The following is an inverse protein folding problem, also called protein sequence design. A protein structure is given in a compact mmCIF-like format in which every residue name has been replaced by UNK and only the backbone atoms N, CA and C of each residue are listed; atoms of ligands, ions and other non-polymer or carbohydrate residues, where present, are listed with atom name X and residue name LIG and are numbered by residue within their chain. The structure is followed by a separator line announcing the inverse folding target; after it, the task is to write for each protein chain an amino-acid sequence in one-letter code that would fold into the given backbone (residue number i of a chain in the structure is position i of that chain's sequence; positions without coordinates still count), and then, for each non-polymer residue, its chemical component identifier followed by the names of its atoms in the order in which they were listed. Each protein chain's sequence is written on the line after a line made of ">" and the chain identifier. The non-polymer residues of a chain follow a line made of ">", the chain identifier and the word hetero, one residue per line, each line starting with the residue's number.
data_IF_195216893406
#
_entry.id   IF_195216893406
#
_cell.length_a   1.000
_cell.length_b   1.000
_cell.length_c   1.000
_cell.angle_alpha   90.00
_cell.angle_beta   90.00
_cell.angle_gamma   90.00
#
_symmetry.space_group_name_H-M   'P 1'
#
loop_
_entity.id
_entity.type
_entity.pdbx_description
1 polymer ?
#
# COMPACT_ATOMS: atom_id res chain seq x y z
N UNK A 1 21.79 16.12 -11.96
CA UNK A 1 22.53 15.44 -11.42
C UNK A 1 21.81 13.86 -10.86
N UNK A 2 22.17 13.37 -12.24
CA UNK A 2 21.54 11.83 -11.92
C UNK A 2 22.12 10.98 -11.24
N UNK A 3 21.92 10.30 -9.95
CA UNK A 3 22.29 9.69 -9.29
C UNK A 3 22.12 8.06 -9.28
N UNK A 4 23.33 7.96 -9.96
CA UNK A 4 23.33 6.60 -10.18
C UNK A 4 23.68 5.49 -9.04
N UNK A 5 22.26 5.44 -8.05
CA UNK A 5 22.03 4.38 -7.12
C UNK A 5 22.55 2.80 -7.78
N UNK A 6 23.04 2.26 -7.49
CA UNK A 6 23.60 0.96 -8.25
C UNK A 6 22.66 0.25 -7.76
N UNK A 7 22.26 -0.79 -8.83
CA UNK A 7 21.15 -2.30 -8.06
C UNK A 7 21.85 -2.60 -6.63
N UNK A 8 23.30 -2.85 -7.06
CA UNK A 8 24.25 -2.90 -5.35
C UNK A 8 23.59 -2.60 -4.51
N UNK A 9 23.76 -1.54 -4.33
CA UNK A 9 22.82 -0.56 -3.35
C UNK A 9 21.32 -0.27 -3.23
N UNK A 10 20.87 -0.88 -3.82
CA UNK A 10 19.18 -1.46 -3.90
C UNK A 10 19.03 -2.36 -2.91
N UNK A 11 19.83 -3.46 -3.89
CA UNK A 11 19.92 -4.50 -3.13
C UNK A 11 19.95 -4.80 -1.51
N UNK A 12 20.96 -3.98 -1.19
CA UNK A 12 21.29 -3.76 -0.02
C UNK A 12 20.54 -3.04 0.98
N UNK A 13 19.88 -2.38 0.55
CA UNK A 13 18.30 -1.50 1.00
C UNK A 13 16.85 -2.79 1.33
N UNK A 14 16.80 -3.37 0.09
CA UNK A 14 15.65 -4.65 0.02
C UNK A 14 16.30 -5.47 1.40
N UNK A 15 17.56 -5.56 1.54
CA UNK A 15 17.93 -7.10 2.39
C UNK A 15 17.87 -6.02 3.66
N UNK A 16 17.90 -4.47 4.01
CA UNK A 16 17.81 -4.31 5.27
C UNK A 16 16.15 -4.11 5.60
N UNK A 17 14.93 -3.82 4.70
CA UNK A 17 14.17 -4.01 4.86
C UNK A 17 13.61 -5.27 5.14
N UNK A 18 13.73 -6.04 4.30
CA UNK A 18 13.58 -7.79 4.92
C UNK A 18 13.72 -7.94 6.26
N UNK A 19 15.42 -7.29 6.81
CA UNK A 19 15.34 -7.81 8.57
C UNK A 19 14.83 -6.46 9.33
N UNK A 20 13.92 -5.48 8.91
CA UNK A 20 13.18 -4.51 9.38
C UNK A 20 11.55 -5.64 9.69
N UNK A 21 11.11 -6.25 8.78
CA UNK A 21 10.21 -6.91 8.77
C UNK A 21 9.62 -8.40 9.29
N UNK A 22 11.59 -8.81 9.47
CA UNK A 22 11.82 -9.70 10.57
C UNK A 22 11.67 -9.65 11.69
N UNK A 23 12.02 -8.11 11.93
CA UNK A 23 12.32 -7.90 13.60
C UNK A 23 10.68 -7.41 14.40
N UNK A 24 9.94 -7.14 13.60
CA UNK A 24 8.68 -7.16 14.24
C UNK A 24 7.88 -7.95 14.06
N UNK A 25 8.07 -9.30 15.21
CA UNK A 25 7.41 -10.23 14.95
C UNK A 25 5.80 -11.22 15.79
N UNK A 26 5.86 -9.74 16.76
CA UNK A 26 3.93 -10.13 17.29
C UNK A 26 4.01 -8.19 17.47
N UNK A 27 3.03 -8.23 17.48
CA UNK A 27 1.95 -6.97 17.31
C UNK A 27 1.31 -7.82 19.13
N UNK A 28 1.24 -6.28 19.86
CA UNK A 28 0.24 -7.38 20.71
C UNK A 28 -1.00 -7.26 20.84
N UNK A 29 -1.96 -8.73 21.11
CA UNK A 29 -3.37 -8.93 20.88
C UNK A 29 -4.19 -8.08 21.26
N UNK A 30 -5.20 -7.60 20.59
CA UNK A 30 -5.93 -6.63 20.55
C UNK A 30 -6.85 -6.34 21.97
N UNK A 31 -6.85 -5.84 22.75
CA UNK A 31 -7.52 -6.01 23.74
C UNK A 31 -9.31 -5.61 23.45
N UNK A 32 -10.24 -6.20 24.62
CA UNK A 32 -11.45 -6.69 24.32
C UNK A 32 -11.71 -5.05 23.79
N UNK A 33 -12.93 -4.34 22.62
CA UNK A 33 -13.94 -3.10 22.57
C UNK A 33 -13.67 -2.59 23.74
N UNK A 34 -13.83 -1.04 23.56
CA UNK A 34 -14.02 -0.36 24.59
C UNK A 34 -12.90 -0.13 25.93
N UNK A 35 -11.68 -0.02 25.72
CA UNK A 35 -11.15 0.40 27.21
C UNK A 35 -10.29 1.72 26.50
N UNK A 36 -9.76 1.73 24.82
CA UNK A 36 -8.73 3.12 24.50
C UNK A 36 -9.01 3.12 23.29
N UNK A 37 -9.89 4.65 22.63
CA UNK A 37 -9.73 5.28 21.69
C UNK A 37 -8.79 4.37 20.76
N UNK A 38 -7.53 4.96 21.45
CA UNK A 38 -6.13 4.69 19.93
C UNK A 38 -5.92 3.40 19.73
N UNK A 39 -6.44 2.34 20.16
CA UNK A 39 -6.44 0.94 19.92
C UNK A 39 -6.64 0.61 18.36
N UNK A 40 -7.78 0.76 18.39
CA UNK A 40 -8.41 0.18 16.44
C UNK A 40 -7.50 1.55 15.52
N UNK A 41 -7.01 2.57 15.99
CA UNK A 41 -5.90 2.81 15.40
C UNK A 41 -4.42 2.61 14.82
N UNK A 42 -4.18 2.23 16.05
CA UNK A 42 -2.77 1.28 16.23
C UNK A 42 -3.29 -0.14 15.81
N UNK A 43 -4.21 -0.48 16.06
CA UNK A 43 -4.43 -1.98 15.39
C UNK A 43 -4.66 -1.94 14.09
N UNK A 44 -5.29 -1.25 13.03
CA UNK A 44 -5.41 -0.90 11.59
C UNK A 44 -3.66 -0.22 10.95
N UNK A 45 -3.34 0.10 11.77
CA UNK A 45 -1.81 0.29 10.98
C UNK A 45 -1.01 -0.75 11.40
N UNK A 46 -1.49 -1.98 12.34
CA UNK A 46 -0.99 -3.25 12.03
C UNK A 46 -1.45 -3.98 11.42
N UNK A 47 -2.29 -4.12 11.32
CA UNK A 47 -3.12 -5.04 10.17
C UNK A 47 -2.27 -4.58 8.67
N UNK A 48 -2.21 -3.01 8.04
CA UNK A 48 -1.41 -2.51 7.71
C UNK A 48 0.41 -2.81 7.18
N UNK A 49 0.50 -2.81 8.32
CA UNK A 49 1.81 -3.31 8.29
C UNK A 49 2.23 -4.98 8.23
N UNK A 50 1.06 -5.46 8.48
CA UNK A 50 1.18 -7.31 8.33
C UNK A 50 1.16 -7.36 6.84
N UNK A 51 0.28 -6.98 6.12
CA UNK A 51 -0.55 -7.00 4.54
C UNK A 51 0.84 -6.25 3.98
N UNK A 52 1.63 -5.20 4.22
CA UNK A 52 2.43 -5.14 3.20
C UNK A 52 3.87 -5.32 3.48
N UNK A 53 3.90 -6.21 4.85
CA UNK A 53 5.19 -7.65 4.92
C UNK A 53 5.01 -8.54 3.92
N UNK A 54 3.69 -8.86 4.12
CA UNK A 54 3.29 -10.50 2.97
C UNK A 54 3.46 -9.94 1.36
N UNK A 55 2.86 -8.74 1.07
CA UNK A 55 3.19 -8.21 -0.20
C UNK A 55 4.58 -8.04 -0.65
N UNK A 56 5.44 -7.77 0.28
CA UNK A 56 6.73 -7.29 0.33
C UNK A 56 7.81 -8.77 0.21
N UNK A 57 7.34 -9.70 0.73
CA UNK A 57 7.73 -11.28 0.82
C UNK A 57 7.78 -11.64 -0.44
N UNK A 58 5.68 -11.42 -0.88
CA UNK A 58 6.16 -12.25 -1.96
C UNK A 58 6.58 -11.48 -3.55
N UNK A 59 7.25 -9.97 -3.33
CA UNK A 59 7.76 -9.49 -3.89
C UNK A 59 9.15 -9.52 -4.11
N UNK A 60 9.75 -10.11 -2.98
CA UNK A 60 11.21 -10.38 -3.12
C UNK A 60 11.17 -11.83 -3.22
N UNK A 61 10.01 -12.45 -3.36
CA UNK A 61 10.40 -14.09 -4.13
C UNK A 61 9.87 -13.81 -5.43
N UNK A 62 9.14 -12.98 -6.09
CA UNK A 62 9.41 -13.17 -7.47
C UNK A 62 10.30 -12.69 -7.97
N UNK A 63 11.38 -11.65 -7.29
CA UNK A 63 12.37 -11.22 -8.16
C UNK A 63 13.66 -11.94 -7.76
N UNK A 64 13.64 -12.99 -6.67
CA UNK A 64 14.81 -14.15 -6.97
C UNK A 64 14.51 -15.47 -7.68
N UNK A 65 13.43 -15.60 -8.14
CA UNK A 65 12.95 -16.24 -9.06
C UNK A 65 12.12 -16.06 -10.82
N UNK A 66 12.75 -14.67 -10.69
CA UNK A 66 12.95 -13.74 -11.85
C UNK A 66 11.59 -14.04 -13.03
N UNK A 67 10.22 -14.17 -11.58
CA UNK A 67 8.67 -14.15 -12.35
C UNK A 67 8.57 -12.73 -12.50
N UNK A 68 8.78 -11.90 -13.66
CA UNK A 68 8.37 -10.72 -14.19
C UNK A 68 6.90 -10.24 -13.78
N UNK A 69 6.19 -11.59 -14.26
CA UNK A 69 4.71 -11.12 -14.60
C UNK A 69 3.89 -10.95 -13.04
N UNK A 70 4.73 -11.57 -12.45
CA UNK A 70 4.06 -12.01 -10.62
C UNK A 70 4.49 -10.61 -9.86
N UNK A 71 5.81 -10.03 -10.30
CA UNK A 71 6.92 -9.36 -10.30
C UNK A 71 5.44 -7.47 -10.22
N UNK A 72 4.77 -7.58 -11.34
CA UNK A 72 4.33 -6.71 -11.74
C UNK A 72 2.64 -6.79 -11.00
N UNK A 73 1.77 -7.86 -10.93
CA UNK A 73 1.14 -7.63 -10.54
C UNK A 73 1.28 -7.07 -8.71
N UNK A 74 2.56 -7.75 -8.06
CA UNK A 74 2.30 -7.66 -6.62
C UNK A 74 2.69 -6.32 -6.14
N UNK A 75 3.62 -5.89 -7.17
CA UNK A 75 4.10 -4.26 -6.77
C UNK A 75 3.34 -3.46 -7.15
N UNK A 76 2.25 -3.42 -7.88
CA UNK A 76 1.30 -3.21 -8.26
C UNK A 76 0.45 -2.53 -6.96
N UNK A 77 0.09 -3.82 -6.17
CA UNK A 77 -1.03 -4.08 -4.65
C UNK A 77 0.48 -3.79 -4.02
N UNK A 78 1.46 -3.79 -3.63
CA UNK A 78 2.31 -3.31 -2.75
C UNK A 78 2.10 -1.85 -2.80
N UNK A 79 2.35 -1.18 -4.02
CA UNK A 79 2.31 0.71 -4.26
C UNK A 79 1.28 1.06 -3.60
N UNK A 80 0.06 0.20 -3.72
CA UNK A 80 -1.10 0.93 -3.78
C UNK A 80 -1.47 0.99 -2.11
N UNK A 81 -1.11 -0.17 -1.56
CA UNK A 81 -1.02 -0.70 -0.19
C UNK A 81 -0.16 0.41 0.56
N UNK A 82 1.31 0.95 0.02
CA UNK A 82 2.14 1.76 0.38
C UNK A 82 0.83 3.31 0.30
N UNK A 83 0.68 3.51 -0.68
CA UNK A 83 -0.15 4.53 -1.00
C UNK A 83 -1.15 4.74 0.21
N UNK A 84 -1.85 3.82 0.45
CA UNK A 84 -3.16 3.75 1.03
C UNK A 84 -2.71 3.68 2.97
N UNK A 85 -1.35 3.44 3.01
CA UNK A 85 -0.74 3.26 4.45
C UNK A 85 -0.24 4.97 4.62
N UNK A 86 0.28 5.27 3.84
CA UNK A 86 0.86 6.64 4.10
C UNK A 86 -0.69 7.72 4.21
N UNK A 87 -1.18 7.92 3.51
CA UNK A 87 -2.74 8.77 3.41
C UNK A 87 -3.64 8.31 4.44
N UNK A 88 -3.41 6.96 5.41
CA UNK A 88 -3.96 6.67 6.74
C UNK A 88 -3.41 7.03 7.66
N UNK A 89 -2.06 7.48 7.61
CA UNK A 89 -0.98 7.93 8.96
C UNK A 89 -1.65 9.40 9.06
N UNK A 90 -1.31 10.06 7.48
CA UNK A 90 -1.54 11.49 7.44
C UNK A 90 -2.98 11.79 7.90
N UNK A 91 -4.10 11.07 7.42
CA UNK A 91 -5.55 11.66 8.06
C UNK A 91 -5.88 11.24 9.49
N UNK A 92 -5.22 10.33 10.19
CA UNK A 92 -5.09 9.76 11.33
C UNK A 92 -4.54 11.04 12.43
N UNK A 93 -3.41 11.21 11.90
CA UNK A 93 -2.62 12.51 12.70
C UNK A 93 -3.53 14.09 12.36
N UNK A 94 -3.69 14.58 11.36
CA UNK A 94 -4.40 15.61 11.08
C UNK A 94 -5.39 15.46 11.86
N UNK A 95 -6.75 14.53 11.88
CA UNK A 95 -7.61 14.41 13.29
C UNK A 95 -7.51 14.31 14.57
N UNK A 96 -5.97 13.59 14.83
CA UNK A 96 -5.68 13.71 16.26
C UNK A 96 -5.47 14.66 16.67
N UNK A 97 -4.22 15.82 15.76
CA UNK A 97 -4.26 17.05 16.05
C UNK A 97 -5.19 18.25 16.37
N UNK A 98 -6.19 17.48 15.69
CA UNK A 98 -7.33 18.71 15.28
C UNK A 98 -8.66 18.45 17.19
N UNK A 99 -7.94 17.59 17.59
CA UNK A 99 -8.89 16.89 18.97
C UNK A 99 -10.25 16.06 18.35
N UNK A 100 -9.90 16.04 16.85
CA UNK A 100 -11.01 14.50 16.08
C UNK A 100 -10.72 13.53 16.58
N UNK A 101 -10.92 12.78 17.81
CA UNK A 101 -10.27 11.49 17.71
C UNK A 101 -11.66 10.64 17.37
N UNK A 102 -13.00 10.61 17.51
CA UNK A 102 -13.87 9.91 17.51
C UNK A 102 -13.89 10.53 15.29
N UNK A 103 -13.61 11.04 14.63
CA UNK A 103 -13.40 10.83 13.13
C UNK A 103 -12.47 10.21 12.71
N UNK A 104 -11.05 9.93 13.84
CA UNK A 104 -9.79 9.11 13.82
C UNK A 104 -10.07 7.55 13.89
N UNK A 105 -10.99 7.66 15.29
CA UNK A 105 -11.58 5.99 14.67
C UNK A 105 -12.29 6.04 14.22
N UNK A 106 -13.22 6.34 13.65
CA UNK A 106 -13.95 5.69 12.63
C UNK A 106 -13.33 5.47 10.73
N UNK A 107 -12.06 6.69 10.51
CA UNK A 107 -11.47 6.24 9.79
C UNK A 107 -10.61 5.10 9.80
N UNK A 108 -9.82 4.84 11.09
CA UNK A 108 -9.18 3.43 11.50
C UNK A 108 -10.36 2.29 10.92
N UNK A 109 -11.47 2.44 11.79
CA UNK A 109 -12.38 1.15 11.33
C UNK A 109 -13.21 1.12 9.69
N UNK A 110 -12.90 1.91 9.15
CA UNK A 110 -12.83 2.14 7.74
C UNK A 110 -12.04 1.64 6.81
N UNK A 111 -10.75 1.74 7.08
CA UNK A 111 -9.61 1.18 6.51
C UNK A 111 -9.29 -0.17 7.19
N UNK A 112 -9.20 -0.25 8.43
CA UNK A 112 -9.17 -1.61 8.76
C UNK A 112 -10.27 -2.43 8.27
N UNK A 113 -11.36 -2.84 8.17
CA UNK A 113 -12.19 -3.69 7.51
C UNK A 113 -12.32 -4.35 5.99
N UNK A 114 -11.04 -3.60 5.31
CA UNK A 114 -10.48 -5.11 4.23
C UNK A 114 -11.24 -5.22 3.34
N UNK A 115 -12.43 -4.81 2.79
CA UNK A 115 -12.75 -4.70 1.83
C UNK A 115 -13.78 -6.06 1.63
N UNK A 116 -14.14 -6.48 3.09
CA UNK A 116 -14.25 -7.69 3.59
C UNK A 116 -16.04 -7.36 4.17
N UNK A 117 -15.92 -6.10 4.97
CA UNK A 117 -16.56 -4.69 5.53
C UNK A 117 -16.86 -4.07 4.86
N UNK A 118 -17.34 -3.87 3.50
CA UNK A 118 -17.49 -2.39 3.24
C UNK A 118 -19.17 -2.76 3.87
N UNK A 119 -19.82 -1.62 4.54
CA UNK A 119 -21.18 -1.70 5.47
C UNK A 119 -21.51 -2.09 3.87
N UNK A 120 -22.69 -3.41 4.50
CA UNK A 120 -23.88 -3.68 3.57
C UNK A 120 -24.87 -2.67 3.67
N UNK A 121 -25.93 -2.68 2.69
CA UNK A 121 -26.91 -1.62 2.61
C UNK A 121 -28.09 -2.20 4.21
N UNK A 122 -28.13 -3.02 4.62
CA UNK A 122 -28.13 -3.71 5.94
C UNK A 122 -27.96 -2.88 7.04
N UNK A 123 -26.25 -2.63 7.32
CA UNK A 123 -25.48 -2.06 7.88
C UNK A 123 -25.73 -0.50 7.94
N UNK A 124 -26.03 -0.37 6.45
CA UNK A 124 -26.19 1.21 6.74
C UNK A 124 -27.61 2.26 7.01
N UNK A 125 -28.39 0.90 6.72
CA UNK A 125 -29.86 0.89 7.70
C UNK A 125 -29.77 1.12 8.44
N UNK A 126 -29.03 0.06 9.75
CA UNK A 126 -29.30 0.10 11.31
C UNK A 126 -28.78 0.89 11.45
N UNK A 127 -27.35 1.60 11.14
CA UNK A 127 -26.56 2.45 11.68
C UNK A 127 -27.31 4.03 10.69
N UNK A 128 -28.30 4.41 10.31
CA UNK A 128 -28.70 5.40 9.61
C UNK A 128 -27.67 6.31 8.65
N UNK A 129 -26.83 5.59 8.26
CA UNK A 129 -25.50 6.67 7.69
C UNK A 129 -25.84 6.38 6.44
N UNK A 130 -24.66 7.03 5.53
CA UNK A 130 -24.48 7.29 3.84
C UNK A 130 -23.97 6.57 3.66
N UNK A 131 -23.63 5.52 2.44
CA UNK A 131 -22.79 4.86 1.80
C UNK A 131 -22.04 5.83 0.87
N UNK A 132 -22.08 7.10 0.70
CA UNK A 132 -21.13 8.19 0.86
C UNK A 132 -20.20 8.74 2.09
N UNK A 133 -20.71 8.44 2.60
CA UNK A 133 -19.43 8.42 4.34
C UNK A 133 -19.02 7.54 4.29
N UNK A 134 -18.94 6.12 3.42
CA UNK A 134 -18.06 4.99 3.45
C UNK A 134 -16.96 5.03 2.41
N UNK A 135 -17.55 5.63 1.30
CA UNK A 135 -16.64 5.81 -0.15
C UNK A 135 -14.81 6.19 0.17
N UNK A 136 -13.99 4.92 0.48
CA UNK A 136 -13.14 4.71 0.60
C UNK A 136 -12.30 6.39 -0.44
N UNK A 137 -11.51 7.18 -0.22
CA UNK A 137 -10.61 8.09 -1.40
C UNK A 137 -10.42 6.94 -2.40
N UNK A 138 -10.30 7.54 -3.48
CA UNK A 138 -9.71 6.97 -4.83
C UNK A 138 -8.02 7.05 -4.88
N UNK A 139 -7.62 5.99 -5.33
CA UNK A 139 -6.18 5.70 -5.52
C UNK A 139 -5.41 6.91 -5.64
N UNK A 140 -5.64 7.71 -6.26
CA UNK A 140 -4.98 8.71 -7.33
C UNK A 140 -4.64 9.95 -6.16
N UNK A 141 -5.87 10.27 -5.45
CA UNK A 141 -5.86 11.03 -4.17
C UNK A 141 -4.95 10.72 -2.75
N UNK A 142 -5.01 8.87 -2.73
CA UNK A 142 -4.00 8.72 -1.93
C UNK A 142 -2.56 8.70 -2.50
N UNK A 143 -2.38 8.39 -3.47
CA UNK A 143 -0.77 8.63 -4.05
C UNK A 143 0.27 10.42 -4.13
N UNK A 144 -1.25 11.42 -4.34
CA UNK A 144 -0.58 12.54 -4.57
C UNK A 144 -0.56 13.15 -3.14
N UNK A 145 -1.61 12.74 -2.05
CA UNK A 145 -1.42 13.58 -0.88
C UNK A 145 0.12 12.44 -0.22
N UNK A 146 0.29 11.44 -0.25
CA UNK A 146 1.40 10.86 0.05
C UNK A 146 2.75 11.35 -0.39
N UNK A 147 3.08 11.16 -1.69
CA UNK A 147 3.96 12.11 -2.16
C UNK A 147 4.17 13.62 -2.12
N UNK A 148 3.24 14.50 -2.20
CA UNK A 148 3.56 16.11 -1.83
C UNK A 148 3.94 15.82 -0.21
N UNK A 149 3.18 15.19 0.71
CA UNK A 149 3.79 14.77 2.26
C UNK A 149 5.42 14.40 2.42
N UNK A 150 5.86 13.15 1.67
CA UNK A 150 7.18 12.92 1.28
C UNK A 150 8.13 13.85 0.81
N UNK A 151 7.55 14.14 -0.37
CA UNK A 151 8.62 15.45 -1.31
C UNK A 151 8.38 16.37 0.36
N UNK A 152 7.96 17.02 0.53
CA UNK A 152 8.16 17.96 1.66
C UNK A 152 9.16 17.88 3.03
N UNK A 153 8.86 16.31 3.50
CA UNK A 153 9.75 15.80 4.22
C UNK A 153 11.28 15.58 3.93
N UNK A 154 11.24 15.36 2.62
CA UNK A 154 12.93 14.76 2.09
C UNK A 154 13.17 15.55 1.54
N UNK A 155 12.38 16.86 1.25
CA UNK A 155 13.14 18.45 0.67
C UNK A 155 13.84 18.21 -0.76
N UNK A 156 12.94 16.99 -1.66
CA UNK A 156 13.20 16.51 -2.54
C UNK A 156 12.48 16.81 -3.69
N UNK A 157 12.38 17.49 -5.15
CA UNK A 157 11.64 18.07 -6.10
C UNK A 157 11.42 16.80 -6.99
N UNK A 158 9.94 16.39 -7.24
CA UNK A 158 9.37 15.33 -7.83
C UNK A 158 8.17 14.56 -7.75
N UNK A 159 7.29 14.80 -8.25
CA UNK A 159 6.10 13.14 -7.88
C UNK A 159 6.40 12.26 -8.25
N UNK A 160 6.58 11.31 -7.55
CA UNK A 160 7.35 9.75 -8.18
C UNK A 160 6.05 8.41 -7.58
N UNK A 161 5.10 8.79 -6.85
CA UNK A 161 4.54 7.76 -7.06
C UNK A 161 3.46 8.03 -7.68
N UNK A 162 2.61 8.90 -8.22
CA UNK A 162 1.76 8.69 -9.25
C UNK A 162 2.14 8.75 -10.31
N UNK A 163 3.12 9.31 -10.73
CA UNK A 163 3.88 9.21 -11.88
C UNK A 163 4.51 7.97 -12.24
N UNK A 164 5.41 7.50 -11.88
CA UNK A 164 5.70 5.76 -11.89
C UNK A 164 4.73 4.93 -12.09
N UNK A 165 3.40 5.07 -10.95
CA UNK A 165 2.56 5.02 -11.06
C UNK A 165 1.89 4.02 -12.45
N UNK A 166 1.55 5.70 -13.27
CA UNK A 166 1.10 5.81 -14.54
C UNK A 166 1.99 5.24 -15.50
N UNK A 167 3.58 5.69 -15.17
CA UNK A 167 4.11 5.12 -16.71
C UNK A 167 5.00 3.81 -16.55
N UNK A 168 4.73 3.27 -15.15
CA UNK A 168 5.73 1.76 -15.20
C UNK A 168 4.73 0.85 -14.29
N UNK A 169 3.60 1.16 -13.87
CA UNK A 169 2.75 0.24 -12.75
C UNK A 169 1.18 -0.05 -13.61
N UNK A 170 1.07 0.73 -13.90
CA UNK A 170 -0.56 0.96 -14.01
C UNK A 170 -1.30 -0.16 -15.33
N UNK A 171 -0.05 -0.44 -16.11
CA UNK A 171 -0.22 -1.36 -17.41
C UNK A 171 -0.50 -2.68 -16.86
N UNK A 172 0.45 -3.29 -15.73
CA UNK A 172 0.62 -4.45 -15.24
C UNK A 172 -0.57 -5.54 -14.90
N UNK A 173 -1.80 -5.21 -15.33
CA UNK A 173 -3.15 -5.89 -15.17
C UNK A 173 -3.67 -6.08 -13.95
N UNK A 174 -4.93 -6.50 -13.54
CA UNK A 174 -5.41 -6.22 -12.48
C UNK A 174 -4.55 -6.97 -10.85
N UNK A 175 -5.38 -6.53 -9.88
CA UNK A 175 -4.32 -7.03 -8.51
C UNK A 175 -4.21 -8.32 -8.12
N UNK A 176 -4.91 -9.42 -8.73
CA UNK A 176 -5.47 -10.85 -7.81
C UNK A 176 -4.79 -11.48 -8.95
N UNK A 177 -4.02 -12.73 -8.28
CA UNK A 177 -3.62 -14.10 -9.47
C UNK A 177 -5.46 -14.44 -9.50
N UNK A 178 -6.15 -14.25 -8.17
CA UNK A 178 -7.64 -14.74 -8.37
C UNK A 178 -8.48 -14.18 -9.15
N UNK A 179 -8.32 -13.04 -9.42
CA UNK A 179 -9.09 -12.15 -10.66
C UNK A 179 -8.65 -12.61 -11.68
N UNK A 180 -7.59 -13.00 -12.21
CA UNK A 180 -7.03 -13.47 -13.80
C UNK A 180 -7.33 -14.55 -13.77
N UNK A 181 -6.93 -15.55 -12.58
CA UNK A 181 -7.99 -17.08 -12.35
C UNK A 181 -8.91 -17.21 -13.23
N UNK A 182 -9.80 -16.27 -12.25
CA UNK A 182 -11.29 -16.56 -12.44
C UNK A 182 -11.91 -15.86 -13.87
N UNK A 183 -10.93 -14.79 -14.46
CA UNK A 183 -11.09 -14.48 -15.82
C UNK A 183 -10.77 -15.52 -16.62
N UNK A 184 -9.99 -16.12 -16.59
CA UNK A 184 -9.46 -17.54 -17.36
C UNK A 184 -10.61 -18.71 -17.00
N UNK A 185 -10.74 -18.81 -15.88
CA UNK A 185 -12.20 -19.50 -16.41
C UNK A 185 -13.59 -19.39 -16.49
N UNK A 186 -13.87 -17.98 -16.30
CA UNK A 186 -15.41 -17.84 -17.04
C UNK A 186 -15.30 -17.25 -18.29
N UNK A 187 -14.47 -16.29 -19.06
CA UNK A 187 -14.31 -15.74 -20.41
C UNK A 187 -13.18 -16.19 -20.71
N UNK A 188 -12.43 -17.55 -21.70
CA UNK A 188 -11.42 -18.05 -22.23
C UNK A 188 -11.01 -16.60 -23.82
N UNK A 189 -12.51 -16.38 -24.05
CA UNK A 189 -12.19 -16.27 -25.95
C UNK A 189 -11.95 -14.45 -25.17
N UNK A 190 -12.19 -13.85 -24.14
CA UNK A 190 -11.52 -12.39 -23.97
C UNK A 190 -10.07 -12.01 -23.10
N UNK A 191 -9.38 -12.77 -23.79
CA UNK A 191 -7.42 -13.51 -23.63
C UNK A 191 -7.48 -11.82 -24.03
N UNK A 192 -7.98 -11.29 -25.20
CA UNK A 192 -7.44 -10.67 -26.17
C UNK A 192 -7.99 -9.45 -25.53
N UNK A 193 -8.12 -9.20 -24.67
CA UNK A 193 -9.03 -7.48 -24.01
C UNK A 193 -7.84 -7.74 -22.46
N UNK A 194 -7.11 -8.40 -22.23
CA UNK A 194 -6.20 -8.07 -21.35
C UNK A 194 -4.54 -7.30 -21.57
N UNK A 195 -4.60 -6.18 -20.98
CA UNK A 195 -3.99 -5.22 -21.22
C UNK A 195 -2.28 -6.07 -22.21
N UNK A 196 -1.97 -5.48 -22.93
CA UNK A 196 -0.86 -5.60 -23.91
C UNK A 196 0.50 -4.96 -22.95
N UNK A 197 1.12 -6.39 -22.72
CA UNK A 197 2.38 -6.60 -21.55
C UNK A 197 3.46 -5.92 -22.32
N UNK A 198 3.44 -5.85 -23.71
CA UNK A 198 4.74 -5.48 -24.59
C UNK A 198 5.49 -4.00 -24.28
N UNK A 199 4.37 -3.54 -23.92
CA UNK A 199 4.87 -1.82 -23.57
C UNK A 199 5.53 -1.78 -21.97
N UNK A 200 5.23 -2.75 -21.05
CA UNK A 200 5.89 -2.92 -19.34
C UNK A 200 6.92 -3.96 -19.54
N UNK A 201 6.99 -4.25 -21.18
CA UNK A 201 8.65 -4.86 -21.47
C UNK A 201 9.26 -4.27 -21.46
N UNK A 202 9.12 -3.12 -22.38
CA UNK A 202 9.97 -2.55 -23.07
C UNK A 202 11.03 -1.49 -22.06
N UNK A 203 10.85 -1.73 -20.59
CA UNK A 203 11.22 -0.73 -19.42
C UNK A 203 12.77 -1.98 -19.47
N UNK A 204 14.21 -1.72 -20.53
CA UNK A 204 15.04 -2.47 -20.34
C UNK A 204 15.59 -2.18 -18.94
N UNK A 205 15.33 -2.44 -17.99
CA UNK A 205 16.82 -3.16 -17.10
C UNK A 205 16.15 -3.71 -15.92
N UNK A 206 16.38 -4.56 -15.11
CA UNK A 206 16.37 -5.33 -14.22
C UNK A 206 16.41 -4.95 -12.76
N UNK A 207 17.42 -3.48 -13.06
CA UNK A 207 17.43 -2.40 -12.15
C UNK A 207 16.31 -1.91 -11.77
N UNK A 208 15.00 -1.55 -13.15
CA UNK A 208 14.11 -1.07 -12.63
C UNK A 208 13.06 -1.49 -11.29
N UNK A 209 13.25 -2.76 -11.55
CA UNK A 209 12.44 -3.55 -10.52
C UNK A 209 13.01 -3.37 -9.07
N UNK A 210 13.85 -3.82 -9.12
CA UNK A 210 14.59 -3.46 -7.38
C UNK A 210 14.34 -1.93 -6.87
N UNK A 211 14.99 -1.07 -7.90
CA UNK A 211 14.51 0.30 -7.82
C UNK A 211 13.21 0.35 -7.31
N UNK A 212 11.92 0.02 -7.91
CA UNK A 212 10.53 0.21 -7.50
C UNK A 212 10.55 -0.30 -6.21
N UNK A 213 10.48 -1.70 -5.56
CA UNK A 213 10.76 -2.30 -4.71
C UNK A 213 11.31 -1.68 -3.34
N UNK A 214 12.61 -0.98 -3.76
CA UNK A 214 13.20 -0.11 -2.54
C UNK A 214 12.70 0.93 -2.62
N UNK A 215 12.41 1.90 -3.40
CA UNK A 215 11.36 2.79 -3.37
C UNK A 215 10.04 3.08 -2.73
N UNK A 216 9.35 1.76 -3.04
CA UNK A 216 8.25 1.36 -2.43
C UNK A 216 8.41 1.22 -0.73
N UNK A 217 9.38 0.55 -0.60
CA UNK A 217 9.54 0.19 0.86
C UNK A 217 10.32 1.33 1.47
N UNK A 218 11.00 2.36 0.85
CA UNK A 218 11.30 3.65 1.50
C UNK A 218 10.28 4.39 2.09
N UNK A 219 9.19 4.69 1.11
CA UNK A 219 8.34 5.52 1.38
C UNK A 219 7.24 4.44 2.70
N UNK A 220 7.06 3.41 2.32
CA UNK A 220 6.19 2.58 3.67
C UNK A 220 6.86 2.94 4.84
N UNK A 221 8.40 2.77 4.69
CA UNK A 221 9.03 2.69 6.07
C UNK A 221 9.30 3.92 6.82
N UNK A 222 9.30 5.22 5.94
CA UNK A 222 9.29 6.14 6.44
C UNK A 222 7.99 6.69 7.71
N UNK A 223 6.86 6.27 6.35
CA UNK A 223 5.10 6.09 7.11
C UNK A 223 5.12 5.26 8.30
N UNK A 224 5.77 4.24 8.50
CA UNK A 224 5.92 3.06 9.53
C UNK A 224 6.49 3.68 10.82
N UNK A 225 7.79 4.11 10.66
CA UNK A 225 8.43 4.97 11.71
C UNK A 225 7.97 5.99 12.10
N UNK A 226 6.88 6.78 11.59
CA UNK A 226 6.16 8.17 11.86
C UNK A 226 5.00 7.56 12.68
N UNK A 227 4.37 6.30 12.25
CA UNK A 227 3.41 5.58 12.93
C UNK A 227 3.42 5.39 14.13
N UNK A 228 4.56 4.63 14.40
CA UNK A 228 5.16 3.92 15.31
C UNK A 228 5.43 5.08 16.86
N UNK A 229 5.19 5.92 16.59
CA UNK A 229 5.40 6.92 17.25
C UNK A 229 4.11 7.08 17.94
N UNK A 230 2.62 6.93 17.46
CA UNK A 230 1.56 6.86 18.25
C UNK A 230 1.37 5.83 19.45
N UNK A 231 2.72 4.89 19.74
CA UNK A 231 2.76 3.96 20.92
C UNK A 231 3.56 4.84 21.93
N UNK A 232 4.33 5.81 21.97
CA UNK A 232 4.63 6.50 23.01
C UNK A 232 3.99 7.39 23.40
#
# INVERSE_FOLDING_TARGET
>A
MKSRITNKQNWGQIKTYQKRFKRQKRFSAMPRPYENRMQPILHTGYLMFIRGKFLFQGLIASLEEKNEYTFYAIIKSYWEHVAAFGYYYLRISALLNAGQEEEAFLLAAKMGLGGRGFPTEEMIRNKGQNTEDYKLPNIYTMMDAVDKDFEKHLKQKGSMMRELYDEQIAEGGHTTYTGLTIATKWAPDRLSQLPDLKKSWESKDKASLVNLAAMSSTIFFFYWEKFEQFRK
#
